data_IF_925031240282
#
_entry.id   IF_925031240282
#
_cell.length_a   1.000
_cell.length_b   1.000
_cell.length_c   1.000
_cell.angle_alpha   90.00
_cell.angle_beta   90.00
_cell.angle_gamma   90.00
#
_symmetry.space_group_name_H-M   'P 1'
#
loop_
_entity.id
_entity.type
_entity.pdbx_description
1 polymer ?
#
# COMPACT_ATOMS: atom_id res chain seq x y z
N UNK A 1 -13.81 14.37 -18.65
CA UNK A 1 -14.04 14.12 -17.39
C UNK A 1 -14.06 15.55 -15.94
N UNK A 2 -15.70 15.45 -16.02
CA UNK A 2 -16.10 16.50 -14.76
C UNK A 2 -16.62 16.36 -13.87
N UNK A 3 -16.13 14.81 -12.73
CA UNK A 3 -16.42 14.56 -12.02
C UNK A 3 -15.43 14.68 -11.05
N UNK A 4 -14.45 15.75 -10.67
CA UNK A 4 -13.91 16.10 -9.93
C UNK A 4 -13.89 15.81 -8.19
N UNK A 5 -13.98 14.86 -7.33
CA UNK A 5 -14.09 13.93 -6.68
C UNK A 5 -12.54 15.01 -5.37
N UNK A 6 -12.74 14.43 -4.22
CA UNK A 6 -11.77 14.60 -3.25
C UNK A 6 -11.07 13.71 -2.82
N UNK A 7 -9.96 14.86 -3.14
CA UNK A 7 -8.66 13.94 -2.17
C UNK A 7 -8.08 14.45 -1.29
N UNK A 8 -7.36 13.52 0.02
CA UNK A 8 -6.83 13.92 0.74
C UNK A 8 -5.07 14.29 1.05
N UNK A 9 -4.51 15.32 -0.09
CA UNK A 9 -3.66 15.38 0.43
C UNK A 9 -2.61 15.36 1.41
N UNK A 10 -1.54 14.26 1.19
CA UNK A 10 -0.86 14.05 2.30
C UNK A 10 0.40 15.18 2.50
N UNK A 11 0.87 15.63 1.70
CA UNK A 11 1.98 16.63 1.52
C UNK A 11 1.35 17.99 2.05
N UNK A 12 -0.10 18.83 2.28
CA UNK A 12 -0.23 19.90 2.17
C UNK A 12 -1.30 19.58 3.37
N UNK A 13 -1.66 18.40 3.77
CA UNK A 13 -2.38 18.27 4.64
C UNK A 13 -3.95 18.88 5.09
N UNK A 14 -4.49 18.79 3.31
CA UNK A 14 -5.27 19.30 3.21
C UNK A 14 -6.53 18.39 1.99
N UNK A 15 -7.73 18.30 1.88
CA UNK A 15 -8.36 17.85 1.15
C UNK A 15 -8.60 18.88 -0.21
N UNK A 16 -7.69 18.57 -1.43
CA UNK A 16 -7.93 19.18 -2.54
C UNK A 16 -8.94 18.66 -3.74
N UNK A 17 -9.41 18.98 -4.94
CA UNK A 17 -9.97 18.41 -5.57
C UNK A 17 -8.95 17.38 -6.66
N UNK A 18 -9.60 16.21 -6.70
CA UNK A 18 -8.94 15.06 -7.46
C UNK A 18 -9.51 14.22 -7.79
N UNK A 19 -8.49 13.30 -8.11
CA UNK A 19 -8.41 11.41 -7.81
C UNK A 19 -7.49 10.72 -7.44
N UNK A 20 -7.23 10.03 -7.42
CA UNK A 20 -6.06 8.80 -6.88
C UNK A 20 -6.19 7.96 -8.17
N UNK A 21 -4.97 7.74 -8.88
CA UNK A 21 -4.45 5.97 -9.84
C UNK A 21 -3.71 5.61 -8.88
N UNK A 22 -4.36 4.47 -8.81
CA UNK A 22 -3.57 2.83 -8.43
C UNK A 22 -2.97 2.74 -9.76
N UNK A 23 -2.04 1.82 -9.20
CA UNK A 23 -1.42 1.37 -11.00
C UNK A 23 -0.37 0.01 -10.74
N UNK A 24 -1.00 -0.68 -11.22
CA UNK A 24 -0.51 -2.05 -10.67
C UNK A 24 0.96 -2.19 -12.64
N UNK A 25 1.92 -2.49 -11.99
CA UNK A 25 3.16 -2.54 -13.00
C UNK A 25 4.33 -3.70 -12.40
N UNK A 26 4.36 -4.53 -13.35
CA UNK A 26 5.48 -5.55 -13.37
C UNK A 26 6.57 -5.07 -13.84
N UNK A 27 7.62 -5.30 -12.37
CA UNK A 27 8.69 -4.83 -12.53
C UNK A 27 9.95 -6.22 -12.54
N UNK A 28 10.92 -5.83 -13.64
CA UNK A 28 11.89 -6.30 -14.18
C UNK A 28 13.59 -5.46 -14.10
N UNK A 29 14.39 -6.30 -14.27
CA UNK A 29 15.64 -5.75 -13.78
C UNK A 29 16.17 -4.34 -14.90
N UNK A 30 15.11 -4.66 -15.70
CA UNK A 30 15.55 -3.40 -17.50
C UNK A 30 14.68 -2.64 -17.30
N UNK A 31 13.12 -3.23 -17.23
CA UNK A 31 11.60 -2.72 -17.37
C UNK A 31 11.04 -2.63 -16.70
N UNK A 32 10.03 -1.78 -17.01
CA UNK A 32 8.58 -1.23 -15.94
C UNK A 32 7.21 -1.51 -17.16
N UNK A 33 6.35 -2.32 -16.76
CA UNK A 33 5.41 -2.61 -17.61
C UNK A 33 4.33 -2.10 -17.20
N UNK A 34 3.83 -1.03 -17.48
CA UNK A 34 1.74 -0.99 -16.55
C UNK A 34 1.65 -2.22 -16.82
N UNK A 35 0.61 -3.13 -16.02
CA UNK A 35 -0.33 -3.59 -16.07
C UNK A 35 -2.09 -3.78 -16.56
N UNK A 36 -2.09 -2.55 -15.05
CA UNK A 36 -3.16 -2.50 -14.64
C UNK A 36 -3.86 -0.82 -14.02
N UNK A 37 -4.69 0.24 -13.99
CA UNK A 37 -4.60 0.91 -13.08
C UNK A 37 -6.12 0.81 -13.30
N UNK A 38 -6.28 1.92 -11.54
CA UNK A 38 -7.35 1.62 -10.78
C UNK A 38 -7.72 2.85 -10.64
N UNK A 39 -8.78 3.62 -10.46
CA UNK A 39 -9.22 4.86 -9.57
C UNK A 39 -10.10 5.19 -8.36
N UNK A 40 -9.63 6.07 -7.67
CA UNK A 40 -10.07 5.86 -6.41
C UNK A 40 -10.21 7.24 -5.72
N UNK A 41 -11.53 7.58 -5.11
CA UNK A 41 -12.24 8.43 -4.68
C UNK A 41 -11.86 8.78 -3.20
N UNK A 42 -11.79 9.78 -2.41
CA UNK A 42 -11.85 9.40 -0.96
C UNK A 42 -13.43 10.00 -1.03
N UNK A 43 -13.57 9.21 0.61
CA UNK A 43 -14.85 9.47 0.74
C UNK A 43 -15.27 10.88 1.67
N UNK A 44 -13.85 11.48 1.94
CA UNK A 44 -14.48 13.13 2.83
C UNK A 44 -14.39 14.17 1.54
N UNK A 45 -15.83 14.23 1.71
CA UNK A 45 -16.18 15.38 0.40
C UNK A 45 -16.22 16.38 1.50
N UNK A 46 -15.50 17.55 1.11
CA UNK A 46 -16.24 19.15 1.83
C UNK A 46 -17.66 19.03 2.23
N UNK A 47 -18.12 19.39 3.52
CA UNK A 47 -19.89 19.65 3.61
C UNK A 47 -20.46 20.83 2.26
N UNK A 48 -19.66 21.14 1.78
CA UNK A 48 -20.06 22.35 0.34
C UNK A 48 -19.52 21.77 -1.30
N UNK A 49 -19.53 20.36 -1.12
CA UNK A 49 -19.15 19.69 -2.17
C UNK A 49 -20.51 19.56 -3.20
N UNK A 50 -20.37 20.12 -3.96
CA UNK A 50 -21.49 20.01 -5.06
C UNK A 50 -21.76 18.41 -5.45
N UNK A 51 -22.97 18.40 -5.27
CA UNK A 51 -23.40 16.76 -6.18
C UNK A 51 -23.97 16.90 -7.55
N UNK A 52 -22.46 15.88 -7.65
CA UNK A 52 -22.11 15.94 -9.34
C UNK A 52 -23.21 14.89 -9.71
N UNK A 53 -24.02 15.54 -10.33
CA UNK A 53 -24.78 14.15 -11.20
C UNK A 53 -24.24 13.06 -11.96
N UNK A 54 -24.54 11.73 -11.22
CA UNK A 54 -23.32 10.63 -12.11
C UNK A 54 -24.20 10.93 -13.48
N UNK A 55 -23.78 11.02 -14.46
CA UNK A 55 -23.59 10.88 -16.33
C UNK A 55 -24.18 9.61 -16.13
N UNK A 56 -25.58 9.15 -16.80
CA UNK A 56 -25.67 7.65 -16.96
C UNK A 56 -24.27 6.49 -17.77
N UNK A 57 -23.61 6.46 -16.96
CA UNK A 57 -22.48 5.68 -17.35
C UNK A 57 -22.84 3.77 -17.41
N UNK A 58 -23.07 3.49 -18.49
CA UNK A 58 -23.38 1.74 -18.41
C UNK A 58 -21.81 1.34 -18.97
N UNK A 59 -21.89 -0.05 -18.94
CA UNK A 59 -21.15 -0.89 -19.00
C UNK A 59 -19.29 -0.45 -18.40
N UNK A 60 -18.01 -1.08 -18.65
CA UNK A 60 -17.31 -0.93 -18.20
C UNK A 60 -16.73 0.67 -17.39
N UNK A 61 -17.13 1.36 -17.81
CA UNK A 61 -17.50 2.76 -17.23
C UNK A 61 -17.72 2.84 -15.74
N UNK A 62 -18.93 2.18 -15.93
CA UNK A 62 -20.22 2.57 -14.93
C UNK A 62 -19.56 1.58 -13.45
N UNK A 63 -18.59 0.49 -14.35
CA UNK A 63 -18.43 -0.30 -13.54
C UNK A 63 -17.38 0.13 -12.26
N UNK A 64 -16.14 0.79 -13.36
CA UNK A 64 -15.28 1.28 -12.85
C UNK A 64 -15.52 2.70 -11.67
N UNK A 65 -16.44 3.44 -12.48
CA UNK A 65 -16.72 4.73 -11.19
C UNK A 65 -16.97 3.99 -10.05
N UNK A 66 -18.13 2.88 -9.80
CA UNK A 66 -18.78 1.83 -8.91
C UNK A 66 -17.53 1.85 -7.62
N UNK A 67 -16.82 1.09 -8.58
CA UNK A 67 -15.45 0.34 -7.77
C UNK A 67 -14.31 1.77 -6.85
N UNK A 68 -14.67 2.32 -8.20
CA UNK A 68 -13.88 3.73 -7.43
C UNK A 68 -14.03 4.67 -6.26
N UNK A 69 -15.57 4.41 -5.82
CA UNK A 69 -16.29 5.05 -4.99
C UNK A 69 -16.95 4.05 -3.80
N UNK A 70 -16.35 2.44 -4.05
CA UNK A 70 -17.10 1.55 -3.15
C UNK A 70 -15.89 0.54 -2.74
N UNK A 71 -14.28 0.97 -3.60
CA UNK A 71 -13.70 -0.13 -2.90
C UNK A 71 -12.18 0.97 -2.36
N UNK A 72 -12.35 0.23 -0.90
CA UNK A 72 -11.13 1.25 -0.31
C UNK A 72 -9.51 0.78 -0.97
N UNK A 73 -8.55 1.43 -1.12
CA UNK A 73 -7.57 1.18 -1.95
C UNK A 73 -6.81 -0.16 -1.81
N UNK A 74 -6.64 -0.79 -0.66
CA UNK A 74 -6.39 -1.89 -0.38
C UNK A 74 -6.79 -2.87 -1.25
N UNK A 75 -8.62 -2.86 -1.23
CA UNK A 75 -9.42 -3.99 -2.03
C UNK A 75 -9.02 -3.71 -3.24
N UNK A 76 -8.96 -2.74 -4.35
CA UNK A 76 -8.79 -2.89 -5.25
C UNK A 76 -7.87 -2.88 -5.84
N UNK A 77 -6.90 -2.45 -5.18
CA UNK A 77 -4.69 -3.30 -5.12
C UNK A 77 -5.11 -5.07 -5.19
N UNK A 78 -5.87 -5.36 -4.20
CA UNK A 78 -5.59 -6.44 -4.38
C UNK A 78 -6.58 -7.43 -5.67
N UNK A 79 -7.91 -6.85 -6.26
CA UNK A 79 -8.27 -6.89 -6.90
C UNK A 79 -7.71 -7.20 -8.64
N UNK A 80 -7.14 -5.87 -8.54
CA UNK A 80 -6.08 -5.46 -9.32
C UNK A 80 -5.22 -6.84 -9.65
N UNK A 81 -4.30 -7.01 -8.39
CA UNK A 81 -3.26 -8.06 -8.46
C UNK A 81 -4.30 -9.23 -8.85
N UNK A 82 -5.25 -9.99 -8.48
CA UNK A 82 -5.72 -11.28 -8.41
C UNK A 82 -6.26 -11.27 -9.97
N UNK A 83 -6.43 -9.64 -10.78
CA UNK A 83 -7.25 -10.61 -11.92
C UNK A 83 -5.01 -10.19 -13.00
N UNK A 84 -4.25 -9.81 -12.31
CA UNK A 84 -3.22 -10.00 -13.29
C UNK A 84 -2.65 -11.33 -13.12
N UNK A 85 -2.82 -12.01 -11.89
CA UNK A 85 -2.97 -13.43 -11.54
C UNK A 85 -3.12 -14.62 -12.79
N UNK A 86 -4.75 -14.21 -13.10
CA UNK A 86 -5.07 -14.39 -13.60
C UNK A 86 -5.31 -14.90 -15.11
N UNK A 87 -4.39 -13.84 -15.31
CA UNK A 87 -3.88 -13.45 -16.70
C UNK A 87 -2.68 -13.92 -16.73
N UNK A 88 -1.61 -14.18 -15.95
CA UNK A 88 -0.51 -15.28 -15.88
C UNK A 88 0.55 -14.46 -15.57
N UNK A 89 0.49 -13.15 -15.53
CA UNK A 89 1.22 -12.20 -14.78
C UNK A 89 2.51 -12.28 -13.49
N UNK A 90 2.94 -12.86 -13.26
CA UNK A 90 2.93 -13.60 -11.76
C UNK A 90 4.70 -12.88 -11.03
N UNK A 91 4.68 -12.39 -10.07
CA UNK A 91 6.22 -12.26 -9.83
C UNK A 91 6.43 -12.95 -8.49
N UNK A 92 7.36 -12.95 -7.91
CA UNK A 92 7.79 -13.58 -6.14
C UNK A 92 7.55 -12.91 -5.44
N UNK A 93 7.58 -11.34 -5.59
CA UNK A 93 7.41 -10.13 -4.99
C UNK A 93 6.52 -9.30 -5.28
N UNK A 94 6.05 -8.59 -4.19
CA UNK A 94 5.17 -7.25 -4.29
C UNK A 94 5.22 -6.20 -3.54
N UNK A 95 5.79 -5.14 -4.69
CA UNK A 95 6.41 -3.85 -3.72
C UNK A 95 5.21 -3.10 -3.93
N UNK A 96 5.38 -2.37 -2.79
CA UNK A 96 3.66 -1.52 -2.55
C UNK A 96 4.05 -0.32 -1.84
N UNK A 97 3.62 0.90 -1.43
CA UNK A 97 3.53 2.05 -0.80
C UNK A 97 3.42 2.06 0.19
N UNK A 98 3.33 2.51 1.40
CA UNK A 98 2.95 2.53 2.85
C UNK A 98 1.63 2.57 3.72
N UNK A 99 0.98 3.36 2.26
CA UNK A 99 -0.57 3.02 2.63
C UNK A 99 -1.05 1.63 2.23
N UNK A 100 -0.46 0.66 1.70
CA UNK A 100 -0.77 -0.68 1.80
C UNK A 100 0.08 -2.13 2.14
N UNK A 101 0.67 -1.81 3.58
CA UNK A 101 1.95 -2.36 4.23
C UNK A 101 0.66 -2.54 5.73
N UNK A 102 -0.14 -2.68 6.05
CA UNK A 102 -0.82 -3.34 6.59
C UNK A 102 -0.80 -4.66 6.82
N UNK A 103 -0.91 -5.44 8.19
CA UNK A 103 -0.99 -6.63 8.41
C UNK A 103 -1.80 -7.50 7.76
N UNK A 104 -3.39 -7.06 7.81
CA UNK A 104 -4.45 -7.71 7.07
C UNK A 104 -4.20 -7.64 5.01
N UNK A 105 -3.39 -6.40 4.12
CA UNK A 105 -3.41 -6.80 3.37
C UNK A 105 -2.13 -7.66 2.90
N UNK A 106 -0.99 -7.49 3.90
CA UNK A 106 0.12 -8.53 3.47
C UNK A 106 -0.21 -9.94 3.58
N UNK A 107 -1.32 -10.44 4.78
CA UNK A 107 -2.14 -11.55 5.00
C UNK A 107 -2.50 -11.74 3.45
N UNK A 108 -3.95 -10.82 2.93
CA UNK A 108 -4.48 -11.12 1.98
C UNK A 108 -3.61 -11.31 0.48
N UNK A 109 -2.32 -10.74 0.76
CA UNK A 109 -1.35 -11.41 -0.71
C UNK A 109 -0.85 -12.50 -0.37
N UNK A 110 0.21 -12.55 0.37
CA UNK A 110 0.47 -14.05 1.20
C UNK A 110 -0.58 -15.20 0.67
N UNK A 111 -1.74 -14.65 1.21
CA UNK A 111 -3.06 -16.29 0.62
C UNK A 111 -2.80 -16.10 -1.13
N UNK A 112 -2.44 -15.12 -1.59
CA UNK A 112 -1.81 -15.52 -3.11
C UNK A 112 -0.65 -15.87 -3.33
N UNK A 113 0.09 -16.70 -2.95
CA UNK A 113 1.64 -17.25 -2.90
C UNK A 113 3.03 -16.17 -3.17
N UNK A 114 2.16 -14.44 -2.65
CA UNK A 114 3.45 -13.72 -2.81
C UNK A 114 3.44 -12.73 -1.91
N UNK A 115 5.30 -13.07 -1.84
CA UNK A 115 5.88 -12.35 -0.77
C UNK A 115 5.47 -10.81 -0.79
N UNK A 116 5.09 -9.73 0.24
CA UNK A 116 5.20 -8.18 0.42
C UNK A 116 6.64 -7.64 0.36
N UNK A 117 6.72 -6.47 0.32
CA UNK A 117 7.87 -5.23 0.31
C UNK A 117 7.18 -4.61 0.39
N UNK A 118 7.53 -3.30 1.31
CA UNK A 118 6.79 -2.53 1.61
C UNK A 118 7.40 -1.29 2.61
N UNK A 119 7.55 0.12 2.13
CA UNK A 119 8.25 0.63 3.40
C UNK A 119 6.53 0.58 4.84
N UNK A 120 7.01 0.24 5.96
CA UNK A 120 6.16 0.75 6.67
C UNK A 120 5.72 1.99 7.09
N UNK A 121 4.59 2.39 7.45
CA UNK A 121 4.07 3.78 8.16
C UNK A 121 4.50 3.69 9.47
N UNK A 122 5.39 4.80 9.86
CA UNK A 122 4.63 5.21 11.46
C UNK A 122 3.97 5.42 12.16
N UNK A 123 3.00 4.47 12.82
CA UNK A 123 2.02 4.39 13.38
C UNK A 123 1.68 3.57 15.00
N UNK A 124 0.59 3.85 15.15
CA UNK A 124 0.44 2.36 16.69
C UNK A 124 0.63 1.01 16.83
N UNK A 125 0.35 0.77 15.42
CA UNK A 125 0.50 -0.66 14.86
C UNK A 125 1.81 -1.31 16.27
N UNK A 126 1.09 -2.44 16.60
CA UNK A 126 2.24 -3.25 17.34
C UNK A 126 2.70 -4.44 16.62
N UNK A 127 4.06 -4.50 16.83
CA UNK A 127 5.07 -5.75 16.31
C UNK A 127 5.56 -6.53 17.30
N UNK A 128 5.34 -7.60 17.43
CA UNK A 128 5.81 -8.69 18.64
C UNK A 128 7.11 -9.24 17.92
N UNK A 129 8.31 -9.07 18.96
CA UNK A 129 9.55 -9.33 19.13
C UNK A 129 9.80 -10.49 20.30
N UNK A 130 9.99 -11.53 20.39
CA UNK A 130 10.04 -12.21 21.56
C UNK A 130 9.14 -12.06 22.27
N UNK A 131 7.73 -12.30 21.66
CA UNK A 131 6.69 -12.04 22.34
C UNK A 131 6.29 -10.79 23.16
N UNK A 132 6.90 -9.95 23.21
CA UNK A 132 6.76 -8.44 23.43
C UNK A 132 6.05 -7.20 22.34
N UNK A 133 5.08 -6.64 22.39
CA UNK A 133 4.34 -5.94 21.71
C UNK A 133 5.75 -4.58 21.38
N UNK A 134 5.83 -4.20 20.55
CA UNK A 134 6.91 -2.74 19.83
C UNK A 134 5.85 -2.10 19.17
N UNK A 135 6.00 -1.03 19.19
CA UNK A 135 5.74 0.16 18.06
C UNK A 135 7.07 0.53 17.09
N UNK A 136 7.01 0.89 15.62
CA UNK A 136 7.98 0.96 15.23
C UNK A 136 9.12 1.97 15.54
N UNK A 137 8.42 3.10 16.46
CA UNK A 137 9.39 3.73 17.05
C UNK A 137 10.11 2.73 18.15
N UNK A 138 9.67 2.05 19.11
CA UNK A 138 10.08 1.72 20.16
C UNK A 138 11.22 0.84 19.62
N UNK A 139 10.80 -0.18 18.58
CA UNK A 139 11.57 -1.25 18.18
C UNK A 139 12.60 -0.61 17.47
N UNK A 140 12.36 0.27 16.96
CA UNK A 140 14.03 0.63 16.19
C UNK A 140 14.49 1.57 17.59
N UNK A 141 14.24 2.01 18.60
CA UNK A 141 15.29 2.84 19.91
C UNK A 141 15.95 1.61 20.34
N UNK A 142 15.37 0.46 20.53
CA UNK A 142 15.93 -0.71 20.87
C UNK A 142 17.05 -1.40 20.53
N UNK A 143 16.65 -1.88 19.15
CA UNK A 143 17.66 -1.67 17.96
C UNK A 143 18.84 -0.97 17.11
N UNK A 144 18.15 0.33 17.53
CA UNK A 144 19.65 1.45 16.52
C UNK A 144 20.90 1.49 17.45
N UNK A 145 21.64 0.52 18.68
CA UNK A 145 22.91 0.65 18.84
C UNK A 145 23.44 -0.69 17.51
N UNK A 146 22.67 -1.45 17.14
CA UNK A 146 23.16 -2.73 16.67
C UNK A 146 22.66 -2.68 14.70
N UNK A 147 23.12 -1.42 14.73
CA UNK A 147 23.36 -0.88 13.08
C UNK A 147 24.33 -1.56 12.96
N UNK A 148 24.27 -2.36 11.43
CA UNK A 148 25.52 -2.69 11.31
C UNK A 148 25.85 -1.75 9.64
N UNK A 149 26.93 -1.38 9.23
CA UNK A 149 27.26 -0.71 8.27
C UNK A 149 27.29 -1.77 6.44
N UNK A 150 26.45 -1.16 5.98
CA UNK A 150 26.31 -2.12 4.83
C UNK A 150 27.39 -1.63 4.03
N UNK A 151 28.37 -2.15 3.45
CA UNK A 151 29.30 -1.75 2.31
C UNK A 151 28.42 -1.41 0.90
N UNK A 152 27.57 -1.73 0.43
CA UNK A 152 27.16 -1.85 -0.96
C UNK A 152 26.56 -1.03 -1.05
N UNK A 153 25.67 -1.08 -0.08
CA UNK A 153 24.16 0.14 -0.03
C UNK A 153 24.78 1.37 0.44
N UNK A 154 25.60 1.87 1.41
CA UNK A 154 26.53 2.56 1.99
C UNK A 154 25.48 3.14 3.43
N UNK A 155 24.32 2.20 3.85
CA UNK A 155 23.25 2.39 4.74
C UNK A 155 23.84 1.68 6.23
N UNK A 156 23.64 1.70 6.97
CA UNK A 156 23.51 1.32 8.35
C UNK A 156 22.07 0.50 8.54
N UNK A 157 22.09 -0.90 8.65
CA UNK A 157 21.19 -1.84 8.40
C UNK A 157 20.77 -2.73 9.65
N UNK A 158 19.44 -2.78 10.15
CA UNK A 158 19.64 -4.12 10.93
C UNK A 158 18.10 -4.16 10.66
N UNK A 159 18.26 -6.23 11.06
CA UNK A 159 16.88 -6.95 10.65
C UNK A 159 16.52 -7.17 11.95
N UNK A 160 14.86 -7.08 11.85
CA UNK A 160 14.00 -7.44 13.44
C UNK A 160 13.27 -8.57 12.69
N UNK A 161 13.18 -9.79 12.73
CA UNK A 161 12.35 -10.77 12.58
C UNK A 161 10.91 -10.55 13.40
N UNK A 162 9.94 -10.11 13.32
CA UNK A 162 8.63 -9.84 14.14
C UNK A 162 7.51 -10.77 13.60
N UNK A 163 6.51 -11.01 14.65
CA UNK A 163 4.99 -11.62 14.26
C UNK A 163 4.10 -10.23 14.40
N UNK A 164 3.09 -9.52 13.09
CA UNK A 164 1.88 -8.98 13.56
C UNK A 164 0.93 -9.37 14.33
N UNK A 165 0.17 -8.13 14.61
CA UNK A 165 -1.40 -8.85 15.66
C UNK A 165 -1.79 -9.63 14.81
N UNK A 166 -1.93 -9.71 13.61
CA UNK A 166 -3.07 -11.01 13.21
C UNK A 166 -2.41 -12.21 13.07
N UNK A 167 -0.78 -12.24 13.54
CA UNK A 167 0.41 -13.59 13.24
C UNK A 167 0.58 -13.94 11.96
N UNK A 168 0.68 -12.59 11.55
CA UNK A 168 1.46 -12.97 9.87
C UNK A 168 3.20 -12.58 10.86
N UNK A 169 4.41 -13.28 10.17
CA UNK A 169 5.48 -13.42 10.46
C UNK A 169 6.04 -12.54 9.38
N UNK A 170 7.02 -11.89 9.50
CA UNK A 170 7.90 -11.05 8.95
C UNK A 170 9.01 -10.70 8.88
N UNK A 171 9.91 -9.93 8.57
CA UNK A 171 10.84 -8.83 8.73
C UNK A 171 10.65 -7.85 8.58
N UNK A 172 11.54 -6.49 9.58
CA UNK A 172 11.29 -5.77 9.67
C UNK A 172 12.91 -4.79 9.13
N UNK A 173 13.03 -4.79 8.63
CA UNK A 173 14.34 -3.82 8.13
C UNK A 173 14.47 -2.32 8.55
N UNK A 174 15.49 -1.81 9.34
CA UNK A 174 15.75 -0.43 9.37
C UNK A 174 16.56 0.09 8.85
N UNK A 175 16.99 1.26 7.93
CA UNK A 175 17.79 1.63 7.81
C UNK A 175 18.20 3.24 8.02
N UNK A 176 19.68 3.10 8.10
CA UNK A 176 20.28 4.93 7.69
C UNK A 176 20.78 5.11 7.50
N UNK A 177 20.50 6.29 6.17
CA UNK A 177 21.54 7.03 5.78
C UNK A 177 22.39 7.69 6.28
#
# INVERSE_FOLDING_TARGET
MENLRFVYDHSQGKTVRGYEILTLGLLTPRNFYPVSFGHHFSHTAPAQAPTAQPRRTRGEVARRLKEARELTKPALALKMLKAALAQSISAPYLLVDACFTSPKFCQDVKGLSLHVIGRLKRDRNLYYWQGTGYTLDRLYRAHKQRLVKDPTFGLALISAPVTCGNGLQGTIVFAKG
#
